data_IF_953444285637
#
_entry.id   IF_953444285637
#
_cell.length_a   1.000
_cell.length_b   1.000
_cell.length_c   1.000
_cell.angle_alpha   90.00
_cell.angle_beta   90.00
_cell.angle_gamma   90.00
#
_symmetry.space_group_name_H-M   'P 1'
#
loop_
_entity.id
_entity.type
_entity.pdbx_description
1 polymer ?
#
# COMPACT_ATOMS: atom_id res chain seq x y z
N UNK A 1 18.27 -25.03 36.98
CA UNK A 1 16.32 -25.04 37.49
C UNK A 1 15.89 -23.62 37.45
N UNK A 2 16.76 -22.39 37.18
CA UNK A 2 16.23 -21.07 36.88
C UNK A 2 15.63 -20.71 35.62
N UNK A 3 15.60 -21.86 34.59
CA UNK A 3 15.36 -20.98 33.07
C UNK A 3 13.76 -21.54 32.94
N UNK A 4 13.34 -22.20 33.02
CA UNK A 4 12.13 -22.73 33.40
C UNK A 4 10.82 -21.90 33.68
N UNK A 5 11.46 -20.71 34.90
CA UNK A 5 10.27 -19.69 35.29
C UNK A 5 10.32 -18.80 34.95
N UNK A 6 10.87 -18.30 33.48
CA UNK A 6 11.31 -16.90 33.02
C UNK A 6 10.35 -17.64 31.86
N UNK A 7 10.50 -18.27 31.11
CA UNK A 7 9.79 -18.18 29.89
C UNK A 7 8.20 -18.66 30.02
N UNK A 8 7.24 -18.98 31.28
CA UNK A 8 5.93 -19.04 31.57
C UNK A 8 5.38 -17.56 31.91
N UNK A 9 6.77 -16.77 32.36
CA UNK A 9 5.98 -14.85 33.03
C UNK A 9 6.04 -14.12 31.26
N UNK A 10 6.83 -14.67 30.17
CA UNK A 10 6.48 -13.71 29.09
C UNK A 10 5.54 -14.24 28.29
N UNK A 11 5.20 -15.72 28.60
CA UNK A 11 3.71 -15.91 27.85
C UNK A 11 2.38 -15.61 28.48
N UNK A 12 2.42 -15.62 30.01
CA UNK A 12 1.50 -15.60 30.58
C UNK A 12 0.48 -13.92 30.57
N UNK A 13 1.59 -13.03 29.46
CA UNK A 13 1.20 -11.21 29.82
C UNK A 13 0.55 -11.54 28.84
N UNK A 14 0.53 -12.25 27.59
CA UNK A 14 0.10 -11.85 26.67
C UNK A 14 -1.69 -12.38 26.60
N UNK A 15 -2.30 -12.79 27.60
CA UNK A 15 -3.54 -13.01 28.32
C UNK A 15 -3.84 -11.94 28.59
N UNK A 16 -3.82 -10.97 28.59
CA UNK A 16 -4.40 -9.10 28.91
C UNK A 16 -5.33 -8.58 27.98
N UNK A 17 -6.86 -8.89 28.32
CA UNK A 17 -7.65 -8.20 27.61
C UNK A 17 -7.90 -9.12 26.71
N UNK A 18 -9.23 -9.87 27.17
CA UNK A 18 -10.36 -10.68 26.08
C UNK A 18 -10.68 -8.61 25.61
N UNK A 19 -10.56 -8.80 24.95
CA UNK A 19 -11.06 -7.10 24.16
C UNK A 19 -12.57 -7.53 23.80
N UNK A 20 -13.23 -6.45 24.33
CA UNK A 20 -14.75 -6.34 24.35
C UNK A 20 -14.94 -6.95 23.30
N UNK A 21 -15.54 -7.79 22.80
CA UNK A 21 -15.88 -7.69 21.31
C UNK A 21 -16.59 -6.92 20.34
N UNK A 22 -15.86 -6.44 19.81
CA UNK A 22 -16.12 -4.57 19.27
C UNK A 22 -17.13 -4.69 18.42
N UNK A 23 -18.23 -4.18 18.69
CA UNK A 23 -19.34 -4.24 17.64
C UNK A 23 -19.23 -3.84 16.56
N UNK A 24 -17.88 -3.24 15.89
CA UNK A 24 -17.83 -2.42 15.00
C UNK A 24 -16.83 -3.68 13.89
N UNK A 25 -16.67 -4.88 14.93
CA UNK A 25 -15.79 -5.73 13.47
C UNK A 25 -16.89 -6.75 12.98
N UNK A 26 -18.31 -6.92 13.74
CA UNK A 26 -19.48 -7.75 12.96
C UNK A 26 -20.11 -6.78 11.90
N UNK A 27 -19.92 -5.04 11.59
CA UNK A 27 -20.17 -4.21 11.07
C UNK A 27 -19.86 -4.01 9.65
N UNK A 28 -20.11 -4.48 8.44
CA UNK A 28 -19.64 -3.67 6.99
C UNK A 28 -19.00 -2.38 6.71
N UNK A 29 -18.05 -1.87 5.95
CA UNK A 29 -17.46 -1.22 5.90
C UNK A 29 -18.10 0.06 5.13
N UNK A 30 -19.38 -0.05 4.62
CA UNK A 30 -20.04 0.55 4.17
C UNK A 30 -20.89 1.17 5.75
N UNK A 31 -21.38 0.69 6.16
CA UNK A 31 -21.92 0.81 7.71
C UNK A 31 -21.17 1.73 8.29
N UNK A 32 -19.71 1.37 8.16
CA UNK A 32 -19.01 2.07 9.33
C UNK A 32 -18.35 3.50 8.91
N UNK A 33 -19.11 3.16 7.38
CA UNK A 33 -18.15 4.87 7.06
C UNK A 33 -16.84 4.94 6.96
N UNK A 34 -16.32 3.91 6.89
CA UNK A 34 -14.39 3.92 6.69
C UNK A 34 -13.81 4.31 5.25
N UNK A 35 -12.82 5.15 5.07
CA UNK A 35 -12.46 5.14 4.23
C UNK A 35 -12.46 6.15 3.32
N UNK A 36 -11.94 6.25 1.77
CA UNK A 36 -12.21 7.13 0.61
C UNK A 36 -13.22 6.44 -0.21
N UNK A 37 -14.19 7.02 -0.59
CA UNK A 37 -15.14 6.47 -2.01
C UNK A 37 -14.66 7.07 -3.00
N UNK A 38 -14.91 6.17 -4.39
CA UNK A 38 -14.69 6.24 -5.49
C UNK A 38 -14.58 7.61 -6.04
N UNK A 39 -15.69 8.72 -5.77
CA UNK A 39 -15.79 10.06 -6.03
C UNK A 39 -14.37 10.60 -5.90
N UNK A 40 -13.77 10.52 -4.52
CA UNK A 40 -12.66 11.36 -4.11
C UNK A 40 -11.03 10.37 -3.97
N UNK A 41 -11.53 9.20 -4.78
CA UNK A 41 -10.07 8.16 -4.92
C UNK A 41 -9.18 8.91 -6.58
N UNK A 42 -7.95 9.27 -6.10
CA UNK A 42 -7.31 10.00 -7.33
C UNK A 42 -6.14 8.36 -7.84
N UNK A 43 -7.16 8.08 -9.58
CA UNK A 43 -6.28 6.89 -9.93
C UNK A 43 -5.45 7.45 -10.95
N UNK A 44 -4.45 6.96 -11.70
CA UNK A 44 -3.70 6.83 -12.48
C UNK A 44 -4.18 5.75 -13.65
N UNK A 45 -3.67 5.85 -14.94
CA UNK A 45 -3.58 4.94 -15.90
C UNK A 45 -1.80 4.37 -16.75
N UNK A 46 -2.08 3.27 -16.68
CA UNK A 46 -0.66 2.12 -17.04
C UNK A 46 0.16 3.49 -17.73
N UNK A 47 -0.12 4.31 -18.80
CA UNK A 47 0.58 4.81 -19.65
C UNK A 47 1.15 6.10 -18.63
N UNK A 48 0.67 6.49 -17.69
CA UNK A 48 0.72 7.95 -16.83
C UNK A 48 2.25 7.54 -16.36
N UNK A 49 2.94 8.45 -16.62
CA UNK A 49 4.07 8.77 -16.35
C UNK A 49 4.64 8.51 -15.39
N UNK A 50 5.97 8.39 -14.66
CA UNK A 50 6.50 8.10 -13.20
C UNK A 50 6.32 9.86 -12.99
N UNK A 51 6.78 10.62 -13.02
CA UNK A 51 7.27 12.04 -13.16
C UNK A 51 5.37 12.41 -12.97
N UNK A 52 4.66 12.42 -13.43
CA UNK A 52 3.21 12.85 -13.45
C UNK A 52 2.27 12.32 -12.06
N UNK A 53 2.97 10.90 -11.81
CA UNK A 53 2.37 10.12 -10.42
C UNK A 53 2.80 10.61 -9.23
N UNK A 54 4.35 11.06 -9.49
CA UNK A 54 4.80 12.18 -8.54
C UNK A 54 4.22 13.35 -8.37
N UNK A 55 3.97 14.09 -8.86
CA UNK A 55 3.17 15.21 -9.08
C UNK A 55 2.07 14.69 -8.16
N UNK A 56 1.14 13.94 -8.67
CA UNK A 56 0.04 13.86 -7.83
C UNK A 56 0.39 12.97 -6.29
N UNK A 57 1.43 12.21 -5.78
CA UNK A 57 1.58 12.42 -4.52
C UNK A 57 1.85 13.35 -3.41
N UNK A 58 2.45 14.30 -4.23
CA UNK A 58 3.03 16.00 -3.62
C UNK A 58 1.55 16.50 -3.20
N UNK A 59 1.09 16.60 -4.64
CA UNK A 59 -0.75 17.55 -4.49
C UNK A 59 -1.80 16.99 -3.83
N UNK A 60 -1.37 15.80 -3.46
CA UNK A 60 -2.85 15.22 -2.84
C UNK A 60 -2.42 14.48 -1.57
N UNK A 61 -1.27 14.49 -0.99
CA UNK A 61 -0.32 14.11 -0.24
C UNK A 61 -0.94 12.50 0.35
N UNK A 62 -1.07 12.17 -0.83
CA UNK A 62 -1.57 10.55 -0.89
C UNK A 62 0.13 9.69 -1.22
N UNK A 63 0.08 8.79 -0.50
CA UNK A 63 0.88 7.57 -0.64
C UNK A 63 0.87 6.56 -1.61
N UNK A 64 -0.17 6.55 -2.15
CA UNK A 64 -0.47 5.34 -3.01
C UNK A 64 -1.07 5.69 -4.44
N UNK A 65 -1.43 5.28 -5.20
CA UNK A 65 -2.38 5.91 -6.54
C UNK A 65 -2.87 4.33 -7.25
N UNK A 66 -4.37 3.93 -7.01
CA UNK A 66 -4.22 2.95 -7.86
C UNK A 66 -4.09 2.94 -9.44
N UNK A 67 -4.03 1.68 -10.29
CA UNK A 67 -3.61 2.07 -11.65
C UNK A 67 -4.76 1.20 -12.36
N UNK A 68 -5.31 1.75 -13.36
CA UNK A 68 -6.25 1.08 -13.58
C UNK A 68 -6.44 1.02 -15.23
N UNK A 69 -6.54 0.31 -15.89
CA UNK A 69 -6.79 -0.05 -17.41
C UNK A 69 -7.63 1.13 -18.21
N UNK A 70 -7.96 0.93 -20.07
CA UNK A 70 -8.68 1.64 -20.23
C UNK A 70 -9.98 1.36 -19.83
N UNK A 71 -10.45 0.21 -19.64
CA UNK A 71 -11.67 -0.35 -18.78
C UNK A 71 -11.92 0.01 -17.69
N UNK A 72 -11.40 0.93 -17.25
CA UNK A 72 -11.71 1.03 -15.78
C UNK A 72 -11.43 0.45 -14.86
N UNK A 73 -10.73 -0.97 -14.80
CA UNK A 73 -10.50 -1.92 -14.08
C UNK A 73 -8.69 -1.62 -13.15
N UNK A 74 -9.12 -2.11 -12.18
CA UNK A 74 -7.96 -1.94 -11.57
C UNK A 74 -6.98 -2.98 -11.56
N UNK A 75 -5.75 -2.91 -11.90
CA UNK A 75 -4.67 -3.67 -12.58
C UNK A 75 -3.51 -3.47 -11.87
N UNK A 76 -3.09 -2.45 -11.13
CA UNK A 76 -1.92 -2.74 -10.31
C UNK A 76 -2.18 -1.62 -9.22
N UNK A 77 -0.96 -0.86 -8.11
CA UNK A 77 -1.10 0.05 -7.28
C UNK A 77 0.39 0.40 -7.25
N UNK A 78 0.38 1.95 -7.31
CA UNK A 78 1.50 2.32 -7.39
C UNK A 78 2.38 3.35 -6.06
N UNK A 79 2.85 2.99 -5.34
CA UNK A 79 3.24 3.82 -4.38
C UNK A 79 4.36 4.59 -4.10
N UNK A 80 4.45 5.40 -3.04
CA UNK A 80 5.61 6.03 -2.66
C UNK A 80 7.27 5.10 -2.64
N UNK A 81 6.64 4.04 -2.08
CA UNK A 81 7.17 2.72 -2.02
C UNK A 81 8.74 2.18 -3.08
N UNK A 82 7.74 2.47 -4.51
CA UNK A 82 8.15 2.22 -5.17
C UNK A 82 9.20 2.96 -6.20
N UNK A 83 8.61 4.32 -5.46
CA UNK A 83 9.89 5.30 -5.73
C UNK A 83 11.10 4.92 -5.75
N UNK A 84 11.23 3.89 -4.45
CA UNK A 84 12.85 3.79 -3.90
C UNK A 84 13.84 2.68 -4.89
N UNK A 85 12.83 1.81 -5.47
CA UNK A 85 13.44 1.08 -6.39
C UNK A 85 14.00 2.09 -7.47
N UNK A 86 13.04 3.03 -8.07
CA UNK A 86 14.01 3.56 -9.25
C UNK A 86 15.17 4.27 -8.90
N UNK A 87 15.37 5.12 -7.66
CA UNK A 87 16.28 5.50 -7.42
C UNK A 87 17.38 4.64 -7.28
N UNK A 88 17.26 3.46 -6.71
CA UNK A 88 18.56 2.37 -6.45
C UNK A 88 18.82 1.96 -7.76
N UNK A 89 18.42 2.04 -8.64
CA UNK A 89 19.09 1.42 -10.01
C UNK A 89 19.86 2.20 -10.64
N UNK A 90 20.14 3.44 -9.78
CA UNK A 90 21.50 4.52 -10.38
C UNK A 90 20.93 4.99 -11.85
N UNK A 91 19.39 4.68 -12.34
CA UNK A 91 19.60 5.45 -13.77
C UNK A 91 18.59 6.98 -13.25
N UNK A 92 18.77 7.58 -12.80
CA UNK A 92 18.15 9.00 -11.97
C UNK A 92 17.41 9.91 -13.15
N UNK A 93 17.35 9.59 -14.66
CA UNK A 93 17.03 10.50 -15.41
C UNK A 93 16.34 9.16 -16.45
N UNK A 94 15.02 8.00 -15.80
CA UNK A 94 13.99 7.66 -16.91
C UNK A 94 12.61 8.34 -15.98
N UNK A 95 12.59 9.40 -15.41
CA UNK A 95 11.12 9.50 -15.05
C UNK A 95 10.24 9.53 -15.83
N UNK A 96 10.90 9.89 -17.29
CA UNK A 96 9.57 9.96 -18.75
C UNK A 96 8.90 8.17 -18.90
N UNK A 97 9.48 7.14 -17.96
CA UNK A 97 8.93 6.03 -18.06
C UNK A 97 7.22 5.92 -17.95
N UNK A 98 6.59 5.05 -18.44
CA UNK A 98 5.22 4.72 -17.52
C UNK A 98 5.28 4.08 -16.49
N UNK A 99 4.46 4.06 -15.19
CA UNK A 99 3.89 3.69 -14.33
C UNK A 99 4.01 1.97 -14.22
N UNK A 100 3.51 1.52 -15.65
CA UNK A 100 3.30 0.35 -15.98
C UNK A 100 4.82 -0.61 -16.51
N UNK A 101 5.95 0.54 -16.71
CA UNK A 101 7.58 -0.33 -17.09
C UNK A 101 8.05 -0.05 -15.73
N UNK A 102 8.01 1.00 -15.18
CA UNK A 102 8.16 0.88 -13.57
C UNK A 102 8.38 0.20 -12.72
N UNK A 103 6.64 -0.80 -12.63
CA UNK A 103 6.40 -1.64 -11.80
C UNK A 103 6.50 -3.11 -12.40
N UNK A 104 6.96 -3.24 -13.34
CA UNK A 104 7.68 -4.79 -14.22
C UNK A 104 8.64 -4.96 -13.92
N UNK A 105 9.28 -4.41 -13.10
CA UNK A 105 10.69 -4.61 -12.20
C UNK A 105 9.77 -5.42 -10.61
N UNK A 106 8.86 -5.00 -10.41
CA UNK A 106 8.20 -5.52 -9.19
C UNK A 106 8.11 -6.80 -9.49
N UNK A 107 7.10 -6.99 -11.12
CA UNK A 107 6.61 -8.37 -11.21
C UNK A 107 7.94 -9.17 -11.33
N UNK A 108 8.73 -8.89 -11.73
CA UNK A 108 10.02 -10.21 -12.19
C UNK A 108 10.39 -10.87 -10.81
N UNK A 109 10.09 -9.58 -9.17
CA UNK A 109 10.95 -10.31 -8.12
C UNK A 109 9.90 -11.28 -7.43
N UNK A 110 8.59 -10.71 -8.18
CA UNK A 110 7.36 -11.74 -7.12
C UNK A 110 7.45 -13.33 -7.70
N UNK A 111 8.13 -13.84 -8.99
CA UNK A 111 8.36 -15.01 -9.40
C UNK A 111 9.62 -15.84 -8.20
#
# INVERSE_FOLDING_TARGET
MAAWFITLYYTGVIARHSLSKAPYLSQTLDELSLGTYASKVHVIRTDTTVIAALHLFLQHQISCLPVIDEQGRLTDLYSKFDVFNLAVTRSYNRLDITVYDALAFHRSNRQ
#
